data_IF_577391123747
#
_entry.id   IF_577391123747
#
_cell.length_a   1.000
_cell.length_b   1.000
_cell.length_c   1.000
_cell.angle_alpha   90.00
_cell.angle_beta   90.00
_cell.angle_gamma   90.00
#
_symmetry.space_group_name_H-M   'P 1'
#
loop_
_entity.id
_entity.type
_entity.pdbx_description
1 polymer ?
#
# COMPACT_ATOMS: atom_id res chain seq x y z
N UNK A 1 11.78 -14.39 6.63
CA UNK A 1 10.66 -14.69 7.01
C UNK A 1 10.14 -15.43 6.91
N UNK A 2 9.15 -16.38 7.92
CA UNK A 2 9.27 -17.62 9.08
C UNK A 2 8.57 -18.62 7.58
N UNK A 3 8.80 -19.22 6.60
CA UNK A 3 8.97 -20.17 6.00
C UNK A 3 8.37 -21.73 5.97
N UNK A 4 7.76 -21.07 7.49
CA UNK A 4 6.36 -22.72 8.23
C UNK A 4 5.81 -23.82 7.49
N UNK A 5 5.81 -25.07 7.93
CA UNK A 5 5.00 -25.62 7.61
C UNK A 5 3.64 -25.12 8.32
N UNK A 6 2.71 -25.27 7.77
CA UNK A 6 1.00 -24.93 8.74
C UNK A 6 0.33 -26.25 8.24
N UNK A 7 -0.17 -26.78 9.63
CA UNK A 7 -1.61 -28.39 8.97
C UNK A 7 -2.51 -27.32 8.11
N UNK A 8 -3.41 -27.83 7.05
CA UNK A 8 -4.29 -28.37 6.28
C UNK A 8 -5.65 -26.97 7.11
N UNK A 9 -6.04 -27.73 8.40
CA UNK A 9 -6.98 -27.12 9.15
C UNK A 9 -6.54 -25.65 9.28
N UNK A 10 -5.46 -24.99 10.28
CA UNK A 10 -4.96 -23.64 10.33
C UNK A 10 -4.94 -22.63 9.01
N UNK A 11 -4.59 -23.82 8.02
CA UNK A 11 -4.54 -22.93 6.91
C UNK A 11 -5.48 -22.37 5.83
N UNK A 12 -6.41 -22.92 6.59
CA UNK A 12 -8.32 -22.64 6.02
C UNK A 12 -8.31 -20.59 6.06
N UNK A 13 -7.76 -20.20 7.10
CA UNK A 13 -8.02 -18.96 7.60
C UNK A 13 -6.97 -18.06 7.12
N UNK A 14 -5.49 -18.22 6.28
CA UNK A 14 -5.20 -17.64 5.59
C UNK A 14 -5.52 -16.45 4.61
N UNK A 15 -6.46 -17.22 3.51
CA UNK A 15 -6.99 -16.25 2.74
C UNK A 15 -7.70 -14.67 3.21
N UNK A 16 -8.42 -15.26 4.59
CA UNK A 16 -9.18 -14.07 5.00
C UNK A 16 -8.11 -13.21 5.84
N UNK A 17 -7.31 -13.61 6.47
CA UNK A 17 -6.26 -13.39 7.22
C UNK A 17 -5.56 -11.98 6.14
N UNK A 18 -5.18 -12.75 4.98
CA UNK A 18 -4.49 -11.67 3.97
C UNK A 18 -5.04 -10.25 3.53
N UNK A 19 -7.00 -10.88 3.23
CA UNK A 19 -7.50 -9.81 2.81
C UNK A 19 -7.79 -9.02 4.10
N UNK A 20 -8.05 -9.01 5.26
CA UNK A 20 -8.28 -8.17 6.53
C UNK A 20 -6.92 -7.13 6.23
N UNK A 21 -5.60 -7.72 6.31
CA UNK A 21 -4.44 -7.10 6.21
C UNK A 21 -4.11 -6.12 5.19
N UNK A 22 -5.26 -6.51 4.41
CA UNK A 22 -4.79 -5.51 2.78
C UNK A 22 -6.28 -4.60 2.99
N UNK A 23 -7.19 -4.87 3.48
CA UNK A 23 -8.34 -3.34 3.93
C UNK A 23 -7.44 -2.37 4.83
N UNK A 24 -6.46 -3.14 6.18
CA UNK A 24 -5.94 -2.58 7.11
C UNK A 24 -5.07 -1.41 6.19
N UNK A 25 -4.16 -1.95 5.02
CA UNK A 25 -2.93 -1.44 4.08
C UNK A 25 -4.12 -0.47 3.72
N UNK A 26 -5.04 -0.79 3.13
CA UNK A 26 -5.68 0.59 2.44
C UNK A 26 -5.92 1.63 2.93
N UNK A 27 -6.91 1.41 4.37
CA UNK A 27 -7.44 2.07 5.18
C UNK A 27 -6.01 3.46 5.65
N UNK A 28 -5.06 2.75 6.60
CA UNK A 28 -3.84 3.05 6.33
C UNK A 28 -3.70 4.01 5.80
N UNK A 29 -3.08 3.83 4.13
CA UNK A 29 -3.19 4.79 3.09
C UNK A 29 -4.20 5.98 2.90
N UNK A 30 -5.16 5.99 3.04
CA UNK A 30 -6.34 6.53 2.94
C UNK A 30 -6.18 7.41 3.88
N UNK A 31 -6.13 7.32 5.49
CA UNK A 31 -5.68 8.16 6.40
C UNK A 31 -4.57 8.86 5.95
N UNK A 32 -3.70 8.80 5.55
CA UNK A 32 -2.27 9.46 5.26
C UNK A 32 -2.57 10.27 4.18
N UNK A 33 -2.92 9.70 3.22
CA UNK A 33 -3.10 10.87 2.51
C UNK A 33 -4.38 11.78 2.27
N UNK A 34 -5.37 12.00 3.39
CA UNK A 34 -6.15 12.66 3.37
C UNK A 34 -5.60 13.88 4.24
N UNK A 35 -4.88 13.65 5.23
CA UNK A 35 -3.81 13.92 6.31
C UNK A 35 -3.10 14.90 5.63
N UNK A 36 -2.33 13.93 4.17
CA UNK A 36 -1.36 14.74 3.41
C UNK A 36 -2.49 15.99 2.86
N UNK A 37 -3.50 15.62 1.94
CA UNK A 37 -4.55 16.69 1.50
C UNK A 37 -4.78 17.85 2.20
N UNK A 38 -5.02 17.37 3.23
CA UNK A 38 -5.87 18.64 4.31
C UNK A 38 -5.11 19.40 5.31
N UNK A 39 -4.06 19.07 5.87
CA UNK A 39 -3.24 19.18 6.80
C UNK A 39 -1.51 19.68 6.42
N UNK A 40 -0.78 18.84 5.83
CA UNK A 40 0.12 19.04 5.67
C UNK A 40 0.42 19.98 4.12
N UNK A 41 0.17 19.72 3.14
CA UNK A 41 -0.18 20.41 1.59
C UNK A 41 -0.47 21.69 2.07
N UNK A 42 -1.23 22.49 2.93
CA UNK A 42 -2.21 23.52 2.71
C UNK A 42 -0.76 24.49 4.04
N UNK A 43 -0.35 23.47 4.63
CA UNK A 43 0.77 24.43 5.88
C UNK A 43 2.04 24.30 5.26
N UNK A 44 2.29 23.56 4.22
CA UNK A 44 3.67 23.65 2.97
C UNK A 44 3.44 25.19 2.05
N UNK A 45 2.22 24.85 2.06
CA UNK A 45 2.04 26.34 1.20
C UNK A 45 2.23 27.30 1.38
N UNK A 46 1.65 27.77 2.74
CA UNK A 46 1.58 28.91 4.00
C UNK A 46 3.29 29.09 3.80
N UNK A 47 4.08 27.75 4.44
CA UNK A 47 5.32 28.00 4.31
C UNK A 47 6.50 28.54 3.02
N UNK A 48 6.02 28.14 2.36
CA UNK A 48 6.20 28.24 0.67
C UNK A 48 5.90 29.76 0.48
N UNK A 49 4.75 30.59 0.77
CA UNK A 49 4.36 31.79 0.15
C UNK A 49 5.20 32.74 0.85
N UNK A 50 5.62 32.44 2.42
CA UNK A 50 6.19 33.32 3.40
C UNK A 50 7.93 33.12 3.00
N UNK A 51 8.29 32.09 2.15
CA UNK A 51 9.52 31.88 1.99
C UNK A 51 9.82 32.56 0.43
N UNK A 52 9.24 33.20 0.00
CA UNK A 52 8.98 33.52 -1.74
C UNK A 52 9.44 32.35 -2.68
N UNK A 53 9.60 30.91 -2.08
CA UNK A 53 9.88 29.73 -2.54
C UNK A 53 8.57 29.52 -3.97
N UNK A 54 8.95 29.19 -5.01
CA UNK A 54 8.07 28.85 -6.06
C UNK A 54 7.20 27.51 -5.48
N UNK A 55 6.25 27.59 -5.05
CA UNK A 55 5.35 26.26 -4.98
C UNK A 55 5.87 25.51 -6.21
N UNK A 56 6.70 24.32 -6.03
CA UNK A 56 6.63 23.49 -7.40
C UNK A 56 5.41 23.07 -7.53
N UNK A 57 5.40 23.76 -9.21
CA UNK A 57 4.14 23.78 -9.94
C UNK A 57 3.95 22.09 -10.58
N UNK A 58 4.85 21.49 -9.69
CA UNK A 58 4.87 20.13 -10.11
C UNK A 58 3.69 19.44 -8.91
N UNK A 59 3.27 19.86 -7.87
CA UNK A 59 2.46 19.76 -6.90
C UNK A 59 1.28 19.76 -7.70
N UNK A 60 0.60 20.12 -7.53
CA UNK A 60 -0.75 20.23 -8.59
C UNK A 60 -1.43 19.34 -9.58
N UNK A 61 -0.20 18.94 -10.41
CA UNK A 61 -0.78 17.62 -11.04
C UNK A 61 -0.17 16.34 -10.98
N UNK A 62 0.56 16.64 -9.90
CA UNK A 62 1.76 14.73 -9.34
C UNK A 62 0.63 14.13 -8.68
N UNK A 63 0.23 15.25 -7.82
CA UNK A 63 -0.99 14.96 -6.48
C UNK A 63 -2.20 14.20 -6.75
N UNK A 64 -2.94 14.64 -8.25
CA UNK A 64 -4.35 13.99 -8.86
C UNK A 64 -3.93 12.35 -9.28
N UNK A 65 -3.04 12.80 -10.47
CA UNK A 65 -2.26 11.31 -10.69
C UNK A 65 -1.61 10.59 -9.48
N UNK A 66 -0.79 10.86 -8.63
CA UNK A 66 -0.68 9.69 -7.47
C UNK A 66 -1.92 9.04 -6.88
N UNK A 67 -2.74 10.15 -6.49
CA UNK A 67 -4.25 9.58 -6.30
C UNK A 67 -5.21 8.69 -7.13
N UNK A 68 -5.01 9.43 -8.56
CA UNK A 68 -5.85 8.59 -9.06
C UNK A 68 -4.87 6.69 -9.09
N UNK A 69 -3.78 6.93 -9.34
CA UNK A 69 -2.60 5.45 -9.35
C UNK A 69 -2.85 4.52 -7.85
N UNK A 70 -3.12 5.42 -6.80
CA UNK A 70 -3.67 4.60 -5.52
C UNK A 70 -4.87 3.93 -5.70
N UNK A 71 -6.10 5.38 -5.92
CA UNK A 71 -7.29 4.32 -6.13
C UNK A 71 -7.09 2.94 -7.14
N UNK A 72 -7.11 2.81 -8.18
CA UNK A 72 -7.41 2.19 -9.34
C UNK A 72 -6.22 0.94 -8.14
N UNK A 73 -5.00 1.06 -7.69
CA UNK A 73 -4.22 -0.23 -7.29
C UNK A 73 -5.11 -0.79 -5.86
N UNK A 74 -5.53 -0.03 -5.62
CA UNK A 74 -6.95 -0.07 -3.94
C UNK A 74 -7.93 -1.01 -4.87
N UNK A 75 -8.48 -0.44 -6.13
CA UNK A 75 -9.24 -1.15 -6.65
C UNK A 75 -8.99 -2.64 -6.98
N UNK A 76 -7.59 -2.59 -7.67
CA UNK A 76 -7.24 -3.78 -8.43
C UNK A 76 -7.01 -5.19 -6.90
N UNK A 77 -6.58 -4.55 -6.05
CA UNK A 77 -5.96 -5.01 -4.89
C UNK A 77 -7.52 -5.97 -4.33
N UNK A 78 -8.95 -5.06 -3.81
CA UNK A 78 -9.93 -5.26 -3.64
C UNK A 78 -10.67 -6.46 -4.61
N UNK A 79 -10.37 -6.95 -5.79
CA UNK A 79 -11.20 -7.19 -6.88
C UNK A 79 -10.00 -8.80 -6.66
N UNK A 80 -8.89 -8.66 -6.63
CA UNK A 80 -7.71 -9.92 -6.38
C UNK A 80 -8.09 -10.78 -5.06
N UNK A 81 -8.47 -9.47 -3.98
CA UNK A 81 -8.43 -10.54 -2.31
C UNK A 81 -10.24 -11.08 -2.18
N UNK A 82 -11.17 -11.01 -3.56
CA UNK A 82 -12.41 -11.57 -3.70
C UNK A 82 -11.89 -13.23 -4.05
N UNK A 83 -10.78 -13.18 -4.76
CA UNK A 83 -10.27 -14.37 -5.76
C UNK A 83 -9.66 -15.32 -4.17
N UNK A 84 -8.74 -14.78 -3.21
CA UNK A 84 -8.22 -15.10 -2.46
C UNK A 84 -8.25 -16.83 -1.91
N UNK A 85 -9.69 -16.75 -1.40
CA UNK A 85 -9.82 -17.79 -0.30
C UNK A 85 -10.46 -18.96 -1.40
N UNK A 86 -11.06 -18.45 -2.54
CA UNK A 86 -11.62 -19.56 -3.65
C UNK A 86 -10.02 -20.38 -4.52
N UNK A 87 -9.40 -18.99 -4.27
CA UNK A 87 -8.07 -19.93 -4.80
C UNK A 87 -7.07 -20.75 -3.82
N UNK A 88 -7.32 -20.53 -2.40
CA UNK A 88 -7.19 -21.04 -1.21
C UNK A 88 -7.73 -22.71 -1.23
N UNK A 89 -8.62 -22.33 -1.41
CA UNK A 89 -10.09 -23.83 -0.82
C UNK A 89 -9.14 -24.53 -2.00
N UNK A 90 -9.02 -24.24 -3.61
CA UNK A 90 -8.55 -24.91 -4.80
C UNK A 90 -7.08 -25.59 -4.17
N UNK A 91 -6.34 -24.87 -4.05
CA UNK A 91 -4.99 -25.24 -3.50
C UNK A 91 -5.16 -26.41 -2.61
N UNK A 92 -5.97 -26.26 -1.33
CA UNK A 92 -6.18 -26.88 -0.41
C UNK A 92 -7.03 -28.56 -0.67
N UNK A 93 -7.46 -28.08 -1.25
CA UNK A 93 -7.99 -29.53 -2.02
C UNK A 93 -7.57 -30.82 -2.09
N UNK A 94 -6.04 -30.64 -2.75
CA UNK A 94 -4.49 -31.30 -3.05
C UNK A 94 -4.21 -32.23 -1.95
N UNK A 95 -4.91 -31.52 -0.53
CA UNK A 95 -3.71 -31.70 0.34
C UNK A 95 -4.87 -32.71 1.72
N UNK A 96 -4.42 -33.89 1.95
CA UNK A 96 -5.08 -34.62 3.15
C UNK A 96 -5.46 -33.95 4.09
N UNK A 97 -6.31 -34.41 5.12
CA UNK A 97 -6.46 -33.49 6.70
C UNK A 97 -5.23 -34.63 7.38
N UNK A 98 -4.61 -33.03 8.18
CA UNK A 98 -3.12 -33.55 9.08
C UNK A 98 -2.14 -33.24 8.09
N UNK A 99 -2.21 -32.99 7.21
CA UNK A 99 -1.04 -33.24 6.23
C UNK A 99 -0.39 -31.37 6.47
N UNK A 100 0.91 -31.23 6.75
CA UNK A 100 1.78 -29.96 7.05
C UNK A 100 2.27 -29.58 5.20
N UNK A 101 1.64 -28.61 4.69
CA UNK A 101 2.03 -27.88 3.80
C UNK A 101 2.99 -26.81 4.12
N UNK A 102 3.73 -26.59 3.13
CA UNK A 102 4.46 -25.41 3.23
C UNK A 102 4.03 -24.14 2.73
N UNK A 103 4.07 -23.06 3.48
CA UNK A 103 3.44 -21.86 3.67
C UNK A 103 3.21 -21.32 1.76
N UNK A 104 4.70 -20.87 1.78
CA UNK A 104 4.78 -20.50 0.11
C UNK A 104 3.78 -21.23 -1.21
N UNK A 105 3.44 -22.85 -0.69
CA UNK A 105 2.69 -23.24 -2.07
C UNK A 105 1.14 -22.76 -2.06
N UNK A 106 1.05 -22.44 -0.85
CA UNK A 106 -1.01 -21.65 -0.64
C UNK A 106 -0.73 -20.05 -0.92
N UNK A 107 0.57 -19.28 -0.37
CA UNK A 107 0.67 -17.85 -1.16
C UNK A 107 0.62 -17.51 -2.52
N UNK A 108 -0.52 -16.40 -2.47
CA UNK A 108 -0.59 -15.55 -4.07
C UNK A 108 0.73 -14.39 -3.86
N UNK A 109 1.24 -14.88 -5.04
CA UNK A 109 2.54 -14.17 -5.14
C UNK A 109 2.09 -12.80 -6.01
N UNK A 110 0.93 -13.38 -6.45
CA UNK A 110 0.03 -11.61 -7.32
C UNK A 110 -0.30 -10.87 -6.70
N UNK A 111 -0.89 -11.30 -5.80
CA UNK A 111 -1.54 -10.66 -4.81
C UNK A 111 -0.48 -9.67 -4.25
N UNK A 112 0.76 -10.66 -3.52
CA UNK A 112 1.52 -9.53 -2.81
C UNK A 112 2.20 -8.53 -3.67
N UNK A 113 2.10 -8.82 -4.94
CA UNK A 113 3.02 -8.03 -5.73
C UNK A 113 1.99 -6.46 -5.80
N UNK A 114 0.89 -6.74 -5.69
CA UNK A 114 0.01 -5.63 -6.01
C UNK A 114 -0.12 -5.08 -4.46
N UNK A 115 0.17 -5.68 -3.36
CA UNK A 115 0.15 -4.97 -2.22
C UNK A 115 1.19 -4.18 -2.16
N UNK A 116 2.48 -5.09 -2.48
CA UNK A 116 3.99 -4.25 -2.38
C UNK A 116 3.98 -2.83 -3.52
N UNK A 117 3.17 -3.40 -4.67
CA UNK A 117 3.41 -1.67 -5.72
C UNK A 117 2.71 -0.38 -4.90
N UNK A 118 1.52 -0.89 -4.56
CA UNK A 118 0.54 -0.32 -3.82
C UNK A 118 1.52 0.85 -2.42
N UNK A 119 2.61 -0.32 -1.96
CA UNK A 119 3.64 0.70 -0.97
C UNK A 119 4.50 1.02 -1.53
N UNK A 120 4.93 0.93 -2.71
CA UNK A 120 5.92 1.26 -3.56
C UNK A 120 5.62 2.73 -3.87
N UNK A 121 4.34 3.03 -4.20
CA UNK A 121 3.71 4.28 -5.14
C UNK A 121 3.64 4.89 -3.96
N UNK A 122 3.03 4.71 -2.73
CA UNK A 122 2.98 5.49 -1.46
C UNK A 122 4.22 6.83 -0.89
N UNK A 123 5.50 4.89 -0.72
CA UNK A 123 6.89 5.57 -0.50
C UNK A 123 6.87 6.99 -1.51
N UNK A 124 7.16 6.72 -3.05
CA UNK A 124 7.44 7.49 -3.89
C UNK A 124 6.68 8.73 -3.74
N UNK A 125 5.40 8.62 -3.41
CA UNK A 125 4.28 9.67 -3.31
C UNK A 125 5.10 11.40 -1.96
N UNK A 126 5.24 10.25 -0.65
CA UNK A 126 5.59 10.68 0.21
C UNK A 126 6.86 11.62 0.63
N UNK A 127 7.79 10.58 -0.33
CA UNK A 127 8.86 11.84 -0.90
C UNK A 127 9.21 12.50 -1.68
N UNK A 128 8.18 12.79 -2.89
CA UNK A 128 8.46 13.97 -3.41
C UNK A 128 7.60 15.01 -3.23
N UNK A 129 6.50 14.31 -1.79
CA UNK A 129 5.55 15.17 -1.38
C UNK A 129 5.70 15.93 -0.34
N UNK A 130 6.51 15.61 0.47
CA UNK A 130 6.73 16.02 1.95
C UNK A 130 8.65 16.38 1.93
N UNK A 131 9.48 15.22 1.34
CA UNK A 131 10.74 14.93 1.66
C UNK A 131 11.79 15.49 1.16
N UNK A 132 11.07 16.09 -0.42
CA UNK A 132 11.67 16.77 -1.32
C UNK A 132 11.40 17.93 -0.63
N UNK A 133 10.44 19.31 -0.64
CA UNK A 133 10.41 20.19 -0.16
C UNK A 133 10.61 20.48 1.10
N UNK A 134 10.73 19.57 2.00
CA UNK A 134 11.28 20.02 3.22
C UNK A 134 13.07 20.07 2.71
N UNK A 135 13.45 19.36 2.32
CA UNK A 135 14.84 19.35 2.05
C UNK A 135 15.65 20.62 1.18
N UNK A 136 14.52 20.93 0.33
CA UNK A 136 14.81 22.21 -0.77
C UNK A 136 14.60 23.51 0.34
N UNK A 137 13.76 23.50 0.86
CA UNK A 137 13.16 24.91 2.15
C UNK A 137 15.19 24.67 3.23
N UNK A 138 15.28 23.28 3.75
CA UNK A 138 16.49 23.37 4.48
C UNK A 138 17.45 23.62 3.81
N UNK A 139 17.65 22.89 2.95
CA UNK A 139 19.53 23.75 1.97
C UNK A 139 19.21 25.23 1.98
N UNK A 140 18.37 25.99 1.67
CA UNK A 140 18.62 27.06 1.41
C UNK A 140 18.81 28.34 3.02
N UNK A 141 18.83 27.72 3.60
CA UNK A 141 18.80 28.12 5.24
C UNK A 141 20.20 28.03 5.46
N UNK A 142 21.61 27.71 4.80
CA UNK A 142 22.98 27.34 5.00
C UNK A 142 23.04 28.48 3.96
#
# INVERSE_FOLDING_TARGET
MYWGYIKKEDAKNLGKAQRINSYIVIGAMAIVSVMMQFIIIPKLIEIAGVTGFPLPVYSQYYFPIAMSLLILMSISIIQSSDYLEDDLKQKLQKYKKGEMILLKKLWNKNYEYKVMGMMFVMIVYLTVSIIMPIYKITGMVY
#
